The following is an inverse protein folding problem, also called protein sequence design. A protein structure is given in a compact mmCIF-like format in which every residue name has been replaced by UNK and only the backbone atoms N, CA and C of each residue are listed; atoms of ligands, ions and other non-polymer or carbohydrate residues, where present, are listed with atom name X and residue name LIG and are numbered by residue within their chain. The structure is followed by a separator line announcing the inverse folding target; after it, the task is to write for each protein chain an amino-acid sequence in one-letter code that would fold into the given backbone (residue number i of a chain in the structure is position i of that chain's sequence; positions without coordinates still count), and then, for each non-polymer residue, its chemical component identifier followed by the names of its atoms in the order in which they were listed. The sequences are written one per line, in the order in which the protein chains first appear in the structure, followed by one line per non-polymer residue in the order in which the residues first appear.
data_IF_347965207481
#
_entry.id   IF_347965207481
#
_cell.length_a   1.000
_cell.length_b   1.000
_cell.length_c   1.000
_cell.angle_alpha   90.00
_cell.angle_beta   90.00
_cell.angle_gamma   90.00
#
_symmetry.space_group_name_H-M   'P 1'
#
loop_
_entity.id
_entity.type
_entity.pdbx_description
1 polymer ?
#
# COMPACT_ATOMS: atom_id res chain seq x y z
N UNK A 1 -4.30 -13.54 -4.00
CA UNK A 1 -5.08 -13.66 -3.03
C UNK A 1 -5.11 -12.88 -2.21
N UNK A 2 -5.84 -12.12 -2.09
CA UNK A 2 -6.11 -10.96 -0.75
C UNK A 2 -6.55 -11.41 0.36
N UNK A 3 -5.80 -11.66 2.03
CA UNK A 3 -6.33 -12.11 2.80
C UNK A 3 -6.66 -10.57 3.76
N UNK A 4 -7.71 -10.94 4.36
CA UNK A 4 -8.08 -9.64 5.00
C UNK A 4 -7.58 -9.69 6.26
N UNK A 5 -6.94 -9.13 6.86
CA UNK A 5 -6.58 -8.46 8.54
C UNK A 5 -7.57 -8.85 9.54
N UNK A 6 -7.42 -9.00 10.46
CA UNK A 6 -8.77 -9.36 11.48
C UNK A 6 -8.36 -8.33 12.37
N UNK A 7 -8.01 -7.08 11.92
CA UNK A 7 -8.59 -5.73 12.46
C UNK A 7 -9.71 -4.99 12.28
N UNK A 8 -10.22 -4.12 12.99
CA UNK A 8 -11.52 -3.29 13.23
C UNK A 8 -10.95 -2.02 12.09
N UNK A 9 -11.84 -1.65 11.05
CA UNK A 9 -11.43 -0.57 10.54
C UNK A 9 -10.94 0.70 11.17
N UNK A 10 -11.55 0.81 12.18
CA UNK A 10 -10.81 1.86 13.92
C UNK A 10 -9.62 1.60 14.02
N UNK A 11 -9.20 -0.02 13.84
CA UNK A 11 -7.80 0.25 14.43
C UNK A 11 -6.75 -0.04 13.49
N UNK A 12 -7.21 -0.14 11.75
CA UNK A 12 -6.86 0.23 10.63
C UNK A 12 -6.10 1.58 10.71
N UNK A 13 -7.37 2.26 10.72
CA UNK A 13 -7.50 3.63 10.50
C UNK A 13 -6.47 4.88 11.69
N UNK A 14 -6.19 4.46 13.15
CA UNK A 14 -5.28 4.81 14.26
C UNK A 14 -3.73 4.43 13.58
N UNK A 15 -3.41 2.95 13.38
CA UNK A 15 -2.20 2.55 12.62
C UNK A 15 -2.09 3.85 11.72
N UNK A 16 -2.23 3.56 10.71
CA UNK A 16 -2.02 4.98 9.67
C UNK A 16 -2.26 5.85 9.88
N UNK A 17 -2.94 6.66 11.03
CA UNK A 17 -2.47 7.79 11.23
C UNK A 17 -1.40 8.07 12.09
N UNK A 18 -1.21 7.25 12.86
CA UNK A 18 0.36 7.18 13.84
C UNK A 18 1.44 6.87 12.96
N UNK A 19 1.06 6.05 11.59
CA UNK A 19 2.33 6.58 10.71
C UNK A 19 2.84 7.56 9.97
N UNK A 20 1.91 8.46 9.55
CA UNK A 20 1.25 9.45 8.40
C UNK A 20 2.40 10.70 9.73
N UNK A 21 1.81 10.83 11.20
CA UNK A 21 2.46 11.62 12.02
C UNK A 21 4.34 11.30 12.57
N UNK A 22 4.57 10.08 12.51
CA UNK A 22 5.73 10.02 12.66
C UNK A 22 6.74 9.75 11.34
N UNK A 23 5.87 10.00 10.55
CA UNK A 23 6.75 9.78 8.65
C UNK A 23 7.50 8.14 8.69
N UNK A 24 7.37 7.33 9.21
CA UNK A 24 7.23 5.70 9.22
C UNK A 24 6.12 4.75 8.80
N UNK A 25 6.80 3.86 8.61
CA UNK A 25 6.31 2.36 8.32
C UNK A 25 5.95 2.09 10.12
N UNK A 26 4.33 1.72 9.56
CA UNK A 26 3.93 0.40 10.92
C UNK A 26 4.44 -0.68 10.76
N UNK A 27 4.46 -1.53 11.50
CA UNK A 27 5.12 -3.19 11.17
C UNK A 27 3.90 -4.18 12.04
N UNK A 28 3.22 -4.70 11.72
CA UNK A 28 1.83 -5.65 12.67
C UNK A 28 2.55 -7.08 12.85
N UNK A 29 2.79 -7.61 13.45
CA UNK A 29 3.39 -9.28 14.11
C UNK A 29 1.75 -9.84 13.67
N UNK A 30 1.45 -10.52 12.89
CA UNK A 30 0.21 -11.35 12.41
C UNK A 30 0.58 -12.90 12.61
N UNK A 31 -0.12 -13.89 12.56
CA UNK A 31 -0.40 -15.17 13.05
C UNK A 31 0.37 -15.86 11.59
N UNK A 32 0.24 -14.84 10.13
CA UNK A 32 0.55 -15.03 8.92
C UNK A 32 1.46 -14.36 8.68
N UNK A 33 2.28 -14.09 9.19
CA UNK A 33 3.54 -12.57 9.46
C UNK A 33 3.79 -11.52 9.18
N UNK A 34 4.75 -10.85 8.99
CA UNK A 34 4.50 -9.50 9.39
C UNK A 34 3.89 -8.48 7.76
N UNK A 35 2.89 -7.56 8.51
CA UNK A 35 2.37 -6.97 7.69
C UNK A 35 2.59 -5.19 7.97
N UNK A 36 2.79 -4.22 6.59
CA UNK A 36 3.68 -3.43 6.57
C UNK A 36 2.60 -2.59 6.04
N UNK A 37 2.15 -1.33 7.05
CA UNK A 37 1.63 -0.41 6.87
C UNK A 37 2.15 0.88 6.57
N UNK A 38 2.14 1.48 4.71
CA UNK A 38 2.83 2.40 4.59
C UNK A 38 2.18 3.91 4.24
N UNK A 39 2.21 4.60 5.25
CA UNK A 39 1.28 5.58 4.92
C UNK A 39 1.88 6.40 3.61
N UNK A 40 0.67 7.21 3.13
CA UNK A 40 0.52 7.57 1.73
C UNK A 40 1.49 8.43 1.09
N UNK A 41 2.31 8.99 2.18
CA UNK A 41 2.98 10.20 1.87
C UNK A 41 4.44 9.49 1.91
N UNK A 42 4.63 7.86 2.19
CA UNK A 42 5.87 7.60 1.86
C UNK A 42 6.01 6.30 0.78
N UNK A 43 4.13 6.31 0.38
CA UNK A 43 4.31 5.37 -0.22
C UNK A 43 4.78 5.84 -2.10
N UNK A 44 5.69 5.03 -2.59
CA UNK A 44 5.80 5.36 -4.16
C UNK A 44 5.08 5.30 -4.95
N UNK A 45 4.98 6.33 -5.34
CA UNK A 45 4.02 6.79 -6.33
C UNK A 45 3.53 5.59 -7.19
N UNK A 46 2.61 5.42 -7.83
CA UNK A 46 2.40 4.25 -8.64
C UNK A 46 2.93 4.98 -9.69
N UNK A 47 3.87 4.68 -10.33
CA UNK A 47 4.36 4.76 -11.71
C UNK A 47 2.78 4.58 -12.63
N UNK A 48 2.86 5.36 -13.25
CA UNK A 48 1.34 5.45 -14.28
C UNK A 48 1.86 3.95 -15.36
N UNK A 49 1.02 2.99 -15.08
CA UNK A 49 1.34 1.56 -16.05
C UNK A 49 1.72 2.24 -17.43
N UNK A 50 2.29 1.48 -18.16
CA UNK A 50 2.92 1.97 -19.71
C UNK A 50 1.91 2.18 -20.47
N UNK A 51 1.42 3.44 -20.75
CA UNK A 51 0.26 3.88 -21.73
C UNK A 51 -0.06 2.47 -22.81
N UNK A 52 -0.46 1.48 -23.34
CA UNK A 52 -0.15 0.97 -24.53
C UNK A 52 0.45 1.80 -25.96
N UNK A 53 1.60 1.38 -26.11
CA UNK A 53 2.20 1.27 -27.29
C UNK A 53 1.37 0.92 -28.45
N UNK A 54 0.06 0.99 -28.92
CA UNK A 54 -0.24 0.69 -29.71
C UNK A 54 1.26 0.38 -31.04
N UNK A 55 0.99 -0.78 -31.73
CA UNK A 55 1.99 -1.19 -32.67
C UNK A 55 2.05 -0.20 -34.06
N UNK A 56 3.05 0.45 -34.05
CA UNK A 56 3.46 1.41 -35.75
C UNK A 56 2.89 0.19 -36.91
N UNK A 57 1.78 0.27 -37.07
CA UNK A 57 1.34 -0.35 -38.64
C UNK A 57 1.83 0.52 -39.69
N UNK A 58 3.01 -0.97 -40.47
CA UNK A 58 3.23 -0.02 -41.89
C UNK A 58 2.08 -0.32 -43.01
N UNK A 59 2.09 0.58 -43.46
CA UNK A 59 1.64 0.26 -45.02
C UNK A 59 2.06 1.96 -45.45
#
# INVERSE_FOLDING_TARGET
MTRNLSITKRQAKTLLQAANEEGGIVEVVTEIGVVRLIPAALAPKPEPAPVDKEPKGYL
#
